data_IF_021483491038
#
_entry.id   IF_021483491038
#
_cell.length_a   1.000
_cell.length_b   1.000
_cell.length_c   1.000
_cell.angle_alpha   90.00
_cell.angle_beta   90.00
_cell.angle_gamma   90.00
#
_symmetry.space_group_name_H-M   'P 1'
#
loop_
_entity.id
_entity.type
_entity.pdbx_description
1 polymer ?
#
# COMPACT_ATOMS: atom_id res chain seq x y z
N UNK A 1 9.02 3.82 46.83
CA UNK A 1 9.23 3.77 45.37
C UNK A 1 9.15 2.24 45.09
N UNK A 2 7.97 2.09 45.19
CA UNK A 2 7.99 0.24 44.67
C UNK A 2 8.69 -0.27 43.50
N UNK A 3 9.17 -0.99 43.07
CA UNK A 3 9.97 -1.48 42.30
C UNK A 3 9.35 -2.06 40.97
N UNK A 4 9.43 -1.39 39.78
CA UNK A 4 8.67 -1.25 38.42
C UNK A 4 9.16 -3.11 38.26
N UNK A 5 8.09 -4.04 37.79
CA UNK A 5 8.07 -4.73 37.42
C UNK A 5 8.38 -5.26 36.19
N UNK A 6 9.30 -5.52 35.89
CA UNK A 6 10.18 -5.56 34.36
C UNK A 6 9.18 -6.73 33.65
N UNK A 7 8.26 -7.26 33.66
CA UNK A 7 7.63 -7.57 32.66
C UNK A 7 9.08 -8.35 31.06
N UNK A 8 9.05 -9.56 31.42
CA UNK A 8 10.07 -9.48 30.54
C UNK A 8 8.93 -10.43 29.09
N UNK A 9 8.66 -9.81 28.12
CA UNK A 9 7.82 -10.14 27.18
C UNK A 9 8.36 -11.72 26.95
N UNK A 10 7.45 -12.81 27.29
CA UNK A 10 7.59 -13.94 26.15
C UNK A 10 7.68 -13.55 24.92
N UNK A 11 8.38 -14.12 24.21
CA UNK A 11 8.04 -14.76 22.70
C UNK A 11 6.76 -14.92 22.31
N UNK A 12 6.11 -14.08 21.63
CA UNK A 12 4.93 -14.69 21.23
C UNK A 12 4.87 -16.15 20.73
N UNK A 13 4.07 -16.90 21.24
CA UNK A 13 3.66 -18.73 20.33
C UNK A 13 3.40 -18.75 19.08
N UNK A 14 3.98 -19.51 17.98
CA UNK A 14 3.65 -19.59 16.61
C UNK A 14 1.94 -19.76 16.28
N UNK A 15 1.59 -18.59 16.19
CA UNK A 15 0.03 -18.44 15.96
C UNK A 15 -0.20 -19.51 14.61
N UNK A 16 -1.17 -20.11 14.46
CA UNK A 16 -1.81 -20.81 13.26
C UNK A 16 -2.38 -19.94 12.24
N UNK A 17 -2.40 -20.19 10.79
CA UNK A 17 -2.65 -19.01 9.91
C UNK A 17 -3.96 -18.68 10.01
N UNK A 18 -4.59 -17.44 10.03
CA UNK A 18 -5.47 -16.86 10.40
C UNK A 18 -6.51 -16.82 9.24
N UNK A 19 -6.35 -16.91 8.53
CA UNK A 19 -6.90 -17.15 7.02
C UNK A 19 -6.82 -18.65 6.46
N UNK A 20 -8.06 -19.17 7.07
CA UNK A 20 -7.83 -20.86 6.35
C UNK A 20 -8.07 -20.80 4.87
N UNK A 21 -8.40 -19.62 3.64
CA UNK A 21 -8.38 -19.79 2.29
C UNK A 21 -7.27 -18.91 1.86
N UNK A 22 -6.22 -18.61 2.67
CA UNK A 22 -4.90 -17.99 2.13
C UNK A 22 -3.95 -19.41 1.74
N UNK A 23 -4.02 -19.60 0.98
CA UNK A 23 -3.13 -20.43 0.23
C UNK A 23 -1.79 -19.65 -0.49
N UNK A 24 -0.98 -20.15 0.41
CA UNK A 24 0.62 -19.20 0.58
C UNK A 24 0.63 -18.92 -1.24
N UNK A 25 0.18 -19.45 -1.97
CA UNK A 25 1.18 -19.24 -3.26
C UNK A 25 -0.13 -18.34 -4.08
N UNK A 26 -1.34 -19.21 -3.59
CA UNK A 26 -2.77 -17.87 -4.77
C UNK A 26 -2.48 -16.57 -4.96
N UNK A 27 -2.58 -16.15 -3.70
CA UNK A 27 -2.91 -14.53 -2.98
C UNK A 27 -1.71 -13.85 -3.55
N UNK A 28 -0.59 -13.67 -3.60
CA UNK A 28 0.71 -12.95 -3.80
C UNK A 28 0.80 -12.98 -5.61
N UNK A 29 0.40 -13.93 -5.80
CA UNK A 29 0.02 -13.76 -7.37
C UNK A 29 -0.94 -13.72 -8.09
N UNK A 30 -1.90 -13.99 -7.28
CA UNK A 30 -3.49 -13.63 -8.02
C UNK A 30 -3.78 -11.88 -8.01
N UNK A 31 -3.43 -11.50 -6.98
CA UNK A 31 -3.67 -10.02 -6.89
C UNK A 31 -3.52 -9.12 -8.42
N UNK A 32 -1.86 -9.33 -8.98
CA UNK A 32 -1.71 -8.21 -10.04
C UNK A 32 -2.22 -9.02 -11.11
N UNK A 33 -2.91 -10.76 -11.12
CA UNK A 33 -3.86 -11.22 -11.75
C UNK A 33 -5.24 -10.73 -11.98
N UNK A 34 -5.55 -10.26 -10.79
CA UNK A 34 -7.03 -9.61 -10.78
C UNK A 34 -7.24 -8.52 -10.97
N UNK A 35 -6.35 -7.24 -10.56
CA UNK A 35 -6.05 -6.41 -11.79
C UNK A 35 -6.26 -6.12 -13.63
N UNK A 36 -5.30 -7.26 -13.73
CA UNK A 36 -5.25 -7.77 -15.03
C UNK A 36 -6.61 -7.90 -15.86
N UNK A 37 -7.26 -9.40 -14.98
CA UNK A 37 -8.76 -9.54 -15.64
C UNK A 37 -9.95 -8.55 -15.26
N UNK A 38 -9.35 -7.28 -13.90
CA UNK A 38 -10.76 -6.41 -14.35
C UNK A 38 -10.64 -5.51 -15.75
N UNK A 39 -8.92 -5.64 -16.12
CA UNK A 39 -9.10 -4.56 -17.36
C UNK A 39 -9.94 -5.16 -18.39
N UNK A 40 -9.56 -6.56 -18.34
CA UNK A 40 -10.39 -7.58 -19.39
C UNK A 40 -11.81 -7.79 -19.57
N UNK A 41 -12.31 -7.42 -18.32
CA UNK A 41 -13.58 -7.17 -18.18
C UNK A 41 -14.58 -6.10 -18.54
N UNK A 42 -13.91 -5.30 -17.91
CA UNK A 42 -14.86 -3.66 -17.58
C UNK A 42 -13.06 -2.36 -18.02
N UNK A 43 -13.30 -1.73 -18.58
CA UNK A 43 -11.99 -0.84 -18.73
C UNK A 43 -12.99 0.63 -19.09
N UNK A 44 -12.41 1.05 -19.57
CA UNK A 44 -12.88 2.98 -20.27
C UNK A 44 -12.41 2.81 -21.73
N UNK A 45 -11.87 1.81 -22.32
CA UNK A 45 -11.77 1.97 -23.74
C UNK A 45 -13.01 0.93 -24.63
N UNK A 46 -13.09 -0.39 -24.02
CA UNK A 46 -14.55 -1.01 -24.29
C UNK A 46 -15.87 -0.83 -23.64
N UNK A 47 -15.35 -0.07 -22.05
CA UNK A 47 -16.95 -0.40 -21.22
C UNK A 47 -17.21 -1.70 -20.51
N UNK A 48 -18.33 -1.35 -19.75
CA UNK A 48 -18.56 -2.64 -19.21
C UNK A 48 -20.07 -3.55 -19.42
N UNK A 49 -20.07 -4.55 -19.59
CA UNK A 49 -18.94 -5.97 -19.76
C UNK A 49 -18.13 -5.28 -21.42
N UNK A 50 -16.87 -5.88 -21.47
CA UNK A 50 -16.22 -6.01 -22.70
C UNK A 50 -16.93 -6.90 -23.83
N UNK A 51 -17.23 -6.52 -24.97
CA UNK A 51 -18.04 -6.62 -25.94
C UNK A 51 -17.46 -8.73 -26.39
N UNK A 52 -16.01 -8.64 -26.34
CA UNK A 52 -15.94 -10.27 -26.45
C UNK A 52 -15.99 -11.18 -25.39
N UNK A 53 -16.66 -10.72 -24.19
CA UNK A 53 -17.07 -11.42 -22.96
C UNK A 53 -18.35 -11.63 -23.10
N UNK A 54 -19.17 -10.86 -23.98
CA UNK A 54 -20.71 -10.65 -24.34
C UNK A 54 -21.16 -12.11 -25.32
N UNK A 55 -20.03 -11.92 -26.59
CA UNK A 55 -20.20 -13.13 -27.53
C UNK A 55 -19.08 -13.87 -27.81
N UNK A 56 -19.31 -15.51 -27.54
CA UNK A 56 -17.94 -16.08 -27.61
C UNK A 56 -17.28 -16.65 -28.98
N UNK A 57 -18.51 -16.05 -30.03
CA UNK A 57 -17.26 -15.65 -31.24
C UNK A 57 -16.75 -15.21 -31.98
N UNK A 58 -16.64 -13.65 -30.94
CA UNK A 58 -16.12 -12.61 -31.19
C UNK A 58 -14.69 -12.87 -30.49
N UNK A 59 -14.66 -13.86 -29.10
CA UNK A 59 -13.34 -14.36 -28.41
C UNK A 59 -12.29 -14.74 -29.14
N UNK A 60 -11.50 -13.76 -29.18
CA UNK A 60 -9.83 -14.03 -30.17
C UNK A 60 -8.78 -13.27 -28.93
N UNK A 61 -7.43 -13.35 -29.51
CA UNK A 61 -6.48 -12.99 -28.47
C UNK A 61 -6.25 -12.08 -28.84
N UNK A 62 -6.13 -11.29 -30.21
CA UNK A 62 -6.28 -10.02 -31.26
C UNK A 62 -7.50 -9.08 -30.50
N UNK A 63 -8.54 -9.42 -30.46
CA UNK A 63 -9.88 -8.68 -30.04
C UNK A 63 -9.47 -8.17 -28.57
N UNK A 64 -9.12 -9.06 -27.68
CA UNK A 64 -8.97 -8.82 -26.34
C UNK A 64 -8.03 -8.07 -26.15
N UNK A 65 -6.97 -8.01 -26.81
CA UNK A 65 -5.64 -6.74 -26.65
C UNK A 65 -6.03 -6.12 -26.73
N UNK A 66 -7.08 -5.65 -28.32
CA UNK A 66 -7.10 -4.49 -28.83
C UNK A 66 -8.51 -3.57 -27.65
N UNK A 67 -9.05 -4.25 -27.33
CA UNK A 67 -10.13 -4.34 -26.31
C UNK A 67 -9.88 -3.53 -25.01
N UNK A 68 -8.72 -4.35 -24.18
CA UNK A 68 -8.08 -3.88 -23.35
C UNK A 68 -7.03 -2.68 -23.52
N UNK A 69 -7.26 -2.91 -25.03
CA UNK A 69 -5.68 -1.21 -24.47
C UNK A 69 -4.83 -2.09 -24.37
N UNK A 70 -4.20 -3.32 -24.68
CA UNK A 70 -2.81 -4.08 -24.42
C UNK A 70 -1.64 -3.19 -25.63
N UNK A 71 -0.96 -3.46 -24.45
CA UNK A 71 0.33 -2.45 -24.89
C UNK A 71 1.17 -2.82 -25.75
N UNK A 72 1.62 -2.67 -27.24
CA UNK A 72 2.33 -3.15 -28.21
C UNK A 72 3.45 -3.96 -27.95
N UNK A 73 3.98 -3.44 -27.28
CA UNK A 73 5.61 -3.73 -26.30
C UNK A 73 5.26 -4.68 -25.46
N UNK A 74 4.00 -5.09 -24.80
CA UNK A 74 3.68 -6.52 -24.10
C UNK A 74 3.74 -6.10 -22.88
N UNK A 75 4.11 -6.93 -21.69
CA UNK A 75 4.45 -6.53 -20.13
C UNK A 75 5.02 -5.60 -19.67
N UNK A 76 6.19 -5.02 -20.80
CA UNK A 76 6.97 -4.30 -20.46
C UNK A 76 6.21 -2.50 -21.02
N UNK A 77 5.41 -2.81 -21.39
CA UNK A 77 3.90 -1.31 -21.87
C UNK A 77 3.33 -1.05 -20.84
N UNK A 78 3.23 -2.72 -19.89
CA UNK A 78 2.89 -2.08 -18.20
C UNK A 78 3.42 -1.38 -17.30
N UNK A 79 5.08 -1.08 -17.27
CA UNK A 79 6.00 0.14 -16.53
C UNK A 79 6.30 1.18 -17.39
N UNK A 80 6.28 2.30 -16.76
CA UNK A 80 6.75 3.50 -17.08
C UNK A 80 7.82 3.94 -16.04
N UNK A 81 8.41 4.74 -16.23
CA UNK A 81 9.57 5.40 -15.20
C UNK A 81 9.19 6.67 -15.36
N UNK A 82 8.19 7.24 -16.10
CA UNK A 82 7.56 8.53 -16.00
C UNK A 82 6.18 8.29 -14.69
N UNK A 83 5.75 6.97 -14.49
CA UNK A 83 4.53 6.94 -13.33
C UNK A 83 5.61 6.42 -12.02
N UNK A 84 6.59 5.65 -12.09
CA UNK A 84 7.45 5.71 -11.27
C UNK A 84 8.19 6.83 -10.64
N UNK A 85 8.32 7.84 -11.23
CA UNK A 85 9.09 8.81 -11.01
C UNK A 85 7.76 9.89 -9.80
N UNK A 86 6.87 9.38 -10.67
CA UNK A 86 5.18 10.58 -10.22
C UNK A 86 5.10 10.05 -8.64
N UNK A 87 5.08 8.50 -8.69
CA UNK A 87 4.67 7.78 -7.46
C UNK A 87 5.30 8.00 -6.49
N UNK A 88 6.71 7.84 -6.88
CA UNK A 88 7.75 8.03 -6.21
C UNK A 88 8.04 9.76 -5.20
N UNK A 89 7.49 10.81 -6.40
CA UNK A 89 7.68 12.14 -5.92
C UNK A 89 6.48 12.26 -4.68
N UNK A 90 5.31 11.58 -5.00
CA UNK A 90 3.89 11.87 -4.67
C UNK A 90 3.49 11.17 -2.86
N UNK A 91 5.20 9.80 -2.89
CA UNK A 91 5.60 9.43 -1.57
C UNK A 91 6.54 10.07 -0.95
N UNK A 92 7.26 11.09 -1.99
CA UNK A 92 8.27 11.96 -0.89
C UNK A 92 7.09 12.95 -0.37
N UNK A 93 6.40 13.55 -1.09
CA UNK A 93 5.77 14.78 -0.96
C UNK A 93 4.79 14.22 0.36
N UNK A 94 4.64 13.35 0.57
CA UNK A 94 3.26 13.07 1.52
C UNK A 94 4.29 12.47 2.86
N UNK A 95 5.13 12.35 2.77
CA UNK A 95 6.37 12.11 3.87
C UNK A 95 6.71 13.65 4.35
N UNK A 96 7.35 14.36 3.56
CA UNK A 96 7.36 15.95 3.89
C UNK A 96 6.15 16.79 4.35
N UNK A 97 5.16 16.85 4.24
CA UNK A 97 3.76 16.95 4.31
C UNK A 97 3.71 16.40 5.68
N UNK A 98 3.88 15.01 6.12
CA UNK A 98 3.75 14.12 7.58
C UNK A 98 4.56 15.22 7.99
N UNK A 99 5.85 15.27 7.95
CA UNK A 99 7.17 15.80 9.11
C UNK A 99 6.88 17.32 9.36
N UNK A 100 6.15 18.25 8.02
CA UNK A 100 6.19 20.03 8.47
C UNK A 100 4.88 20.73 9.09
N UNK A 101 3.79 20.33 8.33
CA UNK A 101 2.64 20.31 8.84
C UNK A 101 2.56 19.88 10.28
N UNK A 102 1.52 20.97 10.77
CA UNK A 102 1.43 20.86 12.01
C UNK A 102 0.53 20.01 12.45
N UNK A 103 0.40 18.59 13.48
CA UNK A 103 -0.16 17.92 13.84
C UNK A 103 -0.94 17.17 15.14
N UNK A 104 -2.10 17.04 15.21
CA UNK A 104 -1.96 16.23 17.11
C UNK A 104 -1.26 14.96 17.29
N UNK A 105 -0.97 15.17 18.44
CA UNK A 105 0.42 13.88 18.69
C UNK A 105 -0.73 12.80 19.84
N UNK A 106 -1.18 11.74 19.70
CA UNK A 106 -1.39 11.02 20.21
C UNK A 106 -0.32 9.62 20.71
N UNK A 107 -1.22 9.23 21.94
CA UNK A 107 -0.57 8.21 22.27
C UNK A 107 -1.58 6.30 21.56
N UNK A 108 -1.18 5.62 21.16
CA UNK A 108 -1.94 4.65 20.22
C UNK A 108 -2.12 3.45 21.67
N UNK A 109 -2.24 2.55 20.73
CA UNK A 109 -2.97 1.70 21.93
C UNK A 109 -1.81 0.66 22.26
N UNK A 110 -2.48 0.13 23.38
CA UNK A 110 -1.30 -1.00 24.73
C UNK A 110 -0.69 -1.98 23.96
N UNK A 111 0.91 -1.67 23.62
CA UNK A 111 1.44 -3.01 22.71
C UNK A 111 0.79 -4.46 23.65
N UNK A 112 1.12 -5.95 23.56
CA UNK A 112 1.49 -6.88 23.79
C UNK A 112 2.76 -7.00 24.95
N UNK A 113 3.59 -6.50 23.90
CA UNK A 113 4.89 -6.03 24.68
C UNK A 113 4.64 -4.99 25.96
N UNK A 114 4.21 -4.62 26.05
CA UNK A 114 3.37 -2.92 27.00
C UNK A 114 4.42 -1.70 26.42
N UNK A 115 3.72 -0.79 26.92
CA UNK A 115 3.82 0.87 26.46
C UNK A 115 2.81 1.27 25.16
N UNK A 116 3.38 1.95 24.81
CA UNK A 116 2.09 3.05 23.72
C UNK A 116 3.21 3.51 22.37
N UNK A 117 3.01 3.45 21.44
CA UNK A 117 3.38 4.29 19.98
C UNK A 117 2.73 5.30 20.34
N UNK A 118 3.29 6.52 19.69
CA UNK A 118 3.14 7.90 19.39
C UNK A 118 2.99 8.16 18.10
N UNK A 119 1.53 8.85 17.93
CA UNK A 119 1.33 8.65 16.77
C UNK A 119 1.09 10.54 16.10
N UNK A 120 1.23 10.63 14.96
CA UNK A 120 1.32 12.32 14.14
C UNK A 120 0.19 12.48 13.60
N UNK A 121 -1.07 12.86 14.03
CA UNK A 121 -2.42 13.22 13.07
C UNK A 121 -2.83 14.39 12.24
N UNK A 122 -1.88 14.53 11.31
CA UNK A 122 -2.54 15.48 10.03
C UNK A 122 -2.68 15.13 9.20
N UNK A 123 -2.97 13.97 8.86
CA UNK A 123 -3.71 13.42 7.21
C UNK A 123 -4.35 14.18 6.68
N UNK A 124 -5.61 14.84 7.64
CA UNK A 124 -6.68 15.80 6.64
C UNK A 124 -5.76 17.17 6.43
N UNK A 125 -5.20 17.64 7.01
CA UNK A 125 -4.29 19.22 6.33
C UNK A 125 -3.22 18.55 5.49
N UNK A 126 -2.98 17.48 5.38
CA UNK A 126 -1.81 17.32 3.86
C UNK A 126 -2.71 16.62 2.81
N UNK A 127 -4.05 16.33 3.58
CA UNK A 127 -4.95 15.81 2.19
C UNK A 127 -5.48 16.94 1.62
N UNK A 128 -5.56 17.72 2.30
CA UNK A 128 -6.47 19.05 1.57
C UNK A 128 -5.20 19.52 0.73
N UNK A 129 -3.90 20.00 1.33
CA UNK A 129 -2.89 20.28 0.61
C UNK A 129 -2.62 20.06 -0.65
N UNK A 130 -2.23 18.34 -0.89
CA UNK A 130 -2.39 17.74 -1.88
C UNK A 130 -3.54 18.10 -2.82
N UNK A 131 -5.09 17.83 -2.30
CA UNK A 131 -6.19 18.08 -3.15
C UNK A 131 -6.12 19.38 -3.63
N UNK A 132 -5.19 19.75 -3.32
CA UNK A 132 -5.16 21.31 -3.98
C UNK A 132 -4.26 21.56 -4.97
N UNK A 133 -3.47 21.32 -4.69
CA UNK A 133 -1.94 20.95 -5.98
C UNK A 133 -2.20 19.91 -7.13
N UNK A 134 -3.42 19.18 -6.59
CA UNK A 134 -3.81 18.06 -7.73
C UNK A 134 -5.18 19.18 -8.59
N UNK A 135 -5.60 19.69 -8.33
CA UNK A 135 -6.77 20.55 -8.54
C UNK A 135 -6.18 21.57 -9.70
N UNK A 136 -4.72 21.87 -8.95
CA UNK A 136 -4.34 23.45 -9.82
C UNK A 136 -3.36 22.84 -11.46
N UNK A 137 -2.80 21.50 -10.73
CA UNK A 137 -2.45 20.52 -11.83
C UNK A 137 -3.30 20.30 -12.96
N UNK A 138 -4.36 19.67 -12.48
CA UNK A 138 -5.51 19.27 -13.81
C UNK A 138 -6.01 20.49 -14.20
N UNK A 139 -6.35 22.02 -13.64
CA UNK A 139 -6.49 23.25 -14.49
C UNK A 139 -5.27 23.84 -15.61
N UNK A 140 -4.39 23.36 -15.36
CA UNK A 140 -2.93 23.56 -15.79
C UNK A 140 -2.89 22.29 -16.80
N UNK A 141 -3.06 21.16 -16.80
CA UNK A 141 -2.68 20.19 -17.61
C UNK A 141 -3.65 19.52 -18.26
N UNK A 142 -4.63 19.11 -17.81
CA UNK A 142 -5.77 18.12 -17.83
C UNK A 142 -5.70 17.22 -16.74
N UNK A 143 -6.52 15.85 -16.97
CA UNK A 143 -7.12 15.32 -16.07
C UNK A 143 -6.39 13.67 -15.82
N UNK A 144 -5.00 13.83 -16.82
CA UNK A 144 -4.39 12.34 -16.83
C UNK A 144 -3.80 11.55 -15.43
N UNK A 145 -4.26 10.88 -14.94
CA UNK A 145 -3.32 10.14 -13.74
C UNK A 145 -2.76 9.05 -14.49
N UNK A 146 -1.67 8.72 -13.95
CA UNK A 146 -1.05 7.42 -14.62
C UNK A 146 -1.23 6.04 -13.46
N UNK A 147 -0.98 5.19 -13.88
CA UNK A 147 -1.50 3.64 -13.09
C UNK A 147 -0.48 3.71 -12.08
N UNK A 148 -0.77 2.56 -11.02
CA UNK A 148 -0.60 1.81 -10.12
C UNK A 148 1.37 1.52 -10.36
N UNK A 149 1.99 2.01 -9.31
CA UNK A 149 3.28 1.52 -9.44
C UNK A 149 3.69 0.34 -8.50
N UNK A 150 4.94 -0.79 -8.71
CA UNK A 150 5.10 -2.03 -8.09
C UNK A 150 5.87 -1.35 -6.69
N UNK A 151 5.07 -0.31 -6.20
CA UNK A 151 6.72 -0.54 -5.22
C UNK A 151 5.88 -0.86 -3.95
N UNK A 152 4.47 -1.23 -3.91
CA UNK A 152 4.03 -2.25 -3.03
C UNK A 152 5.16 -3.43 -2.64
N UNK A 153 5.12 -4.46 -3.44
CA UNK A 153 6.34 -5.55 -3.86
C UNK A 153 7.51 -4.98 -2.96
N UNK A 154 8.09 -3.69 -3.21
CA UNK A 154 9.47 -3.63 -2.70
C UNK A 154 9.53 -3.51 -1.43
N UNK A 155 8.55 -2.51 -0.81
CA UNK A 155 8.05 -2.43 0.73
C UNK A 155 7.50 -3.49 1.08
N UNK A 156 7.04 -4.38 0.81
CA UNK A 156 6.66 -5.54 1.21
C UNK A 156 7.38 -6.37 1.59
N UNK A 157 8.78 -6.29 0.84
CA UNK A 157 9.87 -7.10 1.02
C UNK A 157 10.98 -6.59 2.17
N UNK A 158 10.57 -5.06 2.31
CA UNK A 158 11.66 -4.33 2.82
C UNK A 158 11.51 -4.59 3.97
N UNK A 159 9.82 -4.60 4.36
CA UNK A 159 9.31 -4.69 5.84
C UNK A 159 9.71 -6.51 6.60
N UNK A 160 9.67 -7.19 5.55
CA UNK A 160 9.73 -8.34 5.90
C UNK A 160 11.15 -8.77 6.01
N UNK A 161 11.78 -8.28 5.74
CA UNK A 161 13.71 -8.49 5.79
C UNK A 161 14.03 -7.69 6.85
N UNK A 162 13.51 -6.26 7.17
CA UNK A 162 13.45 -5.69 8.62
C UNK A 162 12.98 -6.20 10.00
N UNK A 163 12.04 -7.04 9.29
CA UNK A 163 10.85 -7.22 10.72
C UNK A 163 12.33 -9.02 11.40
N UNK A 164 13.01 -9.39 10.69
CA UNK A 164 13.94 -10.24 11.64
C UNK A 164 14.53 -9.62 12.53
N UNK A 165 14.93 -8.67 12.43
CA UNK A 165 15.33 -7.81 13.36
C UNK A 165 15.23 -7.78 14.77
N UNK A 166 13.60 -7.99 14.70
CA UNK A 166 12.79 -8.19 15.65
C UNK A 166 13.01 -8.41 17.07
N UNK A 167 13.70 -8.03 18.30
CA UNK A 167 14.18 -9.17 19.09
C UNK A 167 12.70 -8.43 20.76
N UNK A 168 12.12 -9.25 20.91
CA UNK A 168 11.75 -9.43 22.81
C UNK A 168 12.09 -8.57 23.32
N UNK A 169 11.08 -7.65 23.83
CA UNK A 169 11.71 -6.71 24.96
C UNK A 169 12.95 -5.44 24.52
N UNK A 170 12.65 -4.71 22.97
CA UNK A 170 13.48 -4.17 22.66
C UNK A 170 13.09 -2.76 23.05
N UNK A 171 14.27 -1.78 23.35
CA UNK A 171 13.81 -0.43 23.72
C UNK A 171 12.83 0.61 22.80
N UNK A 172 12.95 0.13 21.32
CA UNK A 172 11.99 0.58 20.21
C UNK A 172 10.21 0.14 20.20
N UNK A 173 9.91 -0.84 21.22
CA UNK A 173 8.82 -1.30 21.75
C UNK A 173 8.47 -2.31 19.89
N UNK A 174 8.86 -2.36 19.32
CA UNK A 174 8.61 -3.68 18.27
C UNK A 174 8.51 -4.72 18.29
N UNK A 175 7.13 -5.28 17.96
CA UNK A 175 6.43 -6.60 17.91
C UNK A 175 6.31 -7.36 17.15
N UNK A 176 6.39 -8.37 16.92
CA UNK A 176 5.91 -9.64 16.05
C UNK A 176 4.66 -9.43 15.62
N UNK A 177 3.85 -9.62 14.58
CA UNK A 177 2.45 -9.95 14.33
C UNK A 177 2.15 -11.32 14.55
N UNK A 178 0.33 -11.11 15.98
CA UNK A 178 0.19 -12.61 15.87
C UNK A 178 0.07 -13.72 14.93
N UNK A 179 -0.26 -13.27 13.91
CA UNK A 179 0.20 -13.93 12.30
C UNK A 179 0.95 -14.37 11.39
N UNK A 180 1.96 -13.60 11.77
CA UNK A 180 3.14 -13.14 11.03
C UNK A 180 4.44 -13.95 11.24
N UNK A 181 4.15 -14.80 12.36
CA UNK A 181 5.24 -16.21 12.56
C UNK A 181 5.05 -17.20 12.54
N UNK A 182 3.86 -17.54 11.69
CA UNK A 182 3.59 -19.18 11.65
C UNK A 182 4.29 -20.11 10.78
N UNK A 183 5.76 -19.26 9.88
CA UNK A 183 7.12 -20.50 9.96
C UNK A 183 7.05 -20.90 8.38
N UNK A 184 6.03 -20.40 7.50
CA UNK A 184 5.79 -20.09 5.98
C UNK A 184 6.14 -18.83 5.83
N UNK A 185 6.90 -18.73 5.31
CA UNK A 185 7.83 -17.49 4.78
C UNK A 185 7.24 -16.87 3.68
N UNK A 186 6.32 -17.33 3.20
CA UNK A 186 5.48 -17.16 1.96
C UNK A 186 4.06 -16.32 2.36
N UNK A 187 3.59 -16.99 3.70
CA UNK A 187 2.78 -16.37 4.08
C UNK A 187 3.03 -15.47 5.28
N UNK A 188 4.33 -15.47 5.62
CA UNK A 188 4.68 -14.35 6.43
C UNK A 188 4.96 -12.74 5.97
N UNK A 189 6.08 -13.08 4.85
CA UNK A 189 6.22 -12.25 4.23
C UNK A 189 5.13 -11.60 3.59
N UNK A 190 3.44 -12.27 2.57
CA UNK A 190 2.66 -11.91 2.53
C UNK A 190 1.12 -11.04 3.63
N UNK A 191 1.36 -11.54 4.39
CA UNK A 191 0.64 -10.82 5.41
C UNK A 191 1.44 -9.70 7.04
N UNK A 192 2.78 -9.99 6.51
CA UNK A 192 3.52 -8.94 7.40
C UNK A 192 4.14 -9.65 8.53
N UNK A 193 5.22 -9.56 8.75
CA UNK A 193 5.73 -10.46 10.30
C UNK A 193 5.74 -9.41 11.41
N UNK A 194 6.12 -8.31 11.04
CA UNK A 194 6.16 -6.88 11.90
C UNK A 194 4.83 -6.19 12.39
N UNK A 195 4.44 -6.03 13.91
CA UNK A 195 3.09 -5.73 13.82
C UNK A 195 3.27 -3.54 13.21
N UNK A 196 4.43 -3.20 13.77
CA UNK A 196 4.13 -1.52 13.37
C UNK A 196 5.54 -1.58 13.09
N UNK A 197 5.93 -1.94 11.59
CA UNK A 197 7.10 -1.35 11.11
C UNK A 197 7.39 -0.02 11.05
N UNK A 198 8.12 0.32 11.76
CA UNK A 198 8.56 2.53 11.90
C UNK A 198 9.90 2.50 11.44
N UNK A 199 10.40 3.52 10.45
CA UNK A 199 11.24 3.86 10.07
C UNK A 199 11.90 5.24 10.47
N UNK A 200 13.26 5.74 10.72
CA UNK A 200 13.29 6.75 10.96
C UNK A 200 14.55 7.74 10.36
N UNK A 201 13.97 8.72 9.69
CA UNK A 201 14.43 9.07 8.42
C UNK A 201 15.09 10.40 9.13
N UNK A 202 16.85 10.62 8.79
CA UNK A 202 17.18 12.00 9.39
C UNK A 202 16.58 13.16 9.26
N UNK A 203 15.93 13.42 7.94
CA UNK A 203 15.34 14.56 7.86
C UNK A 203 13.88 14.55 7.68
N UNK A 204 12.91 13.16 8.03
CA UNK A 204 11.88 13.33 7.88
C UNK A 204 10.92 13.13 9.14
N UNK A 205 11.89 12.37 10.04
CA UNK A 205 11.90 12.08 11.43
C UNK A 205 11.28 10.41 11.46
N UNK A 206 10.44 10.24 12.34
CA UNK A 206 10.07 8.88 12.82
C UNK A 206 8.53 8.77 11.90
N UNK A 207 8.35 7.66 11.09
CA UNK A 207 7.30 7.10 10.22
C UNK A 207 6.93 5.61 10.48
N UNK A 208 5.63 5.37 11.08
CA UNK A 208 4.94 4.09 11.13
C UNK A 208 4.35 4.16 9.59
N UNK A 209 5.10 2.70 9.07
CA UNK A 209 5.13 2.55 7.78
C UNK A 209 3.75 1.86 7.32
N UNK A 210 2.85 1.06 8.44
CA UNK A 210 1.51 0.80 8.31
C UNK A 210 0.84 1.90 8.51
N UNK A 211 0.59 2.65 9.00
CA UNK A 211 -0.03 4.19 9.50
C UNK A 211 0.03 4.63 8.17
N UNK A 212 1.32 5.40 7.62
CA UNK A 212 1.55 6.43 6.50
C UNK A 212 0.52 5.57 5.28
N UNK A 213 1.22 3.84 5.15
CA UNK A 213 0.74 3.29 3.95
C UNK A 213 -1.08 3.35 3.93
N UNK A 214 -1.55 3.02 4.95
CA UNK A 214 -3.19 3.27 4.57
C UNK A 214 -3.73 4.28 4.36
N UNK A 215 -2.90 5.72 5.26
CA UNK A 215 -3.89 6.92 5.40
C UNK A 215 -3.45 7.71 4.14
N UNK A 216 -2.08 7.98 3.62
CA UNK A 216 -1.93 8.22 2.67
C UNK A 216 -1.66 7.75 1.62
N UNK A 217 -0.87 7.10 0.81
CA UNK A 217 -0.71 6.02 -0.55
C UNK A 217 -2.09 5.34 -0.90
N UNK A 218 -2.70 4.91 0.17
CA UNK A 218 -4.18 3.96 0.46
C UNK A 218 -5.02 4.37 -0.06
N UNK A 219 -5.74 5.44 0.79
CA UNK A 219 -7.27 5.85 1.31
C UNK A 219 -6.91 7.49 0.34
N UNK A 220 -5.98 8.27 0.52
CA UNK A 220 -5.84 9.55 -0.38
C UNK A 220 -5.43 9.40 -2.00
N UNK A 221 -4.49 8.08 -1.96
CA UNK A 221 -4.91 6.94 -3.65
C UNK A 221 -6.01 7.14 -4.31
N UNK A 222 -6.70 6.11 -3.64
CA UNK A 222 -8.43 5.97 -3.65
C UNK A 222 -8.72 7.21 -4.12
N UNK A 223 -9.03 8.32 -2.99
CA UNK A 223 -9.81 9.40 -3.74
C UNK A 223 -8.93 9.85 -4.59
N UNK A 224 -7.76 10.34 -5.22
CA UNK A 224 -7.79 10.82 -6.19
C UNK A 224 -8.30 10.27 -7.86
N UNK A 225 -8.37 8.53 -7.45
CA UNK A 225 -8.39 7.81 -8.56
C UNK A 225 -9.78 8.15 -8.32
N UNK A 226 -10.74 8.29 -7.84
CA UNK A 226 -12.19 8.49 -8.20
C UNK A 226 -12.55 9.82 -8.43
N UNK A 227 -11.66 11.17 -8.33
CA UNK A 227 -11.41 11.96 -9.15
C UNK A 227 -11.72 12.31 -10.36
N UNK A 228 -10.29 11.45 -10.45
CA UNK A 228 -9.62 10.91 -11.64
C UNK A 228 -11.00 10.90 -12.79
N UNK A 229 -11.25 10.03 -12.56
CA UNK A 229 -12.47 8.96 -13.58
C UNK A 229 -13.44 10.05 -13.48
N UNK A 230 -13.87 10.76 -12.28
CA UNK A 230 -15.32 11.56 -12.57
C UNK A 230 -14.46 13.40 -13.62
N UNK A 231 -13.12 13.74 -13.82
CA UNK A 231 -12.56 14.50 -14.37
C UNK A 231 -12.53 14.11 -15.79
N UNK A 232 -12.23 13.02 -15.79
CA UNK A 232 -11.59 11.97 -17.58
C UNK A 232 -12.98 12.36 -18.55
N UNK A 233 -13.14 13.30 -19.72
CA UNK A 233 -13.89 13.52 -20.67
C UNK A 233 -13.69 11.92 -21.54
N UNK A 234 -15.09 11.29 -21.76
CA UNK A 234 -15.18 9.83 -22.19
C UNK A 234 -15.16 9.88 -23.46
#
# INVERSE_FOLDING_TARGET
MAPKKTTVSKAAEPHGYEFWWAEPLVYPLDFPCSATRQLFSANDISGCPVPSSLSPSTLTISNLKQEAGWPANGLAGLSSWDVFLKVVGYYLLSMVLHRVLPGEEKLGVELASGGKLKYKFNTWSSTLFTLALCAAGTIAQGADFPPISFISYALATFVYIRSFSVKPGNPELRELAAGGHSGNMLYDWFIGRELNPRVTLPLLGEIDIKEFCELRPGLMGWLLMDYAFVGSPI
#
